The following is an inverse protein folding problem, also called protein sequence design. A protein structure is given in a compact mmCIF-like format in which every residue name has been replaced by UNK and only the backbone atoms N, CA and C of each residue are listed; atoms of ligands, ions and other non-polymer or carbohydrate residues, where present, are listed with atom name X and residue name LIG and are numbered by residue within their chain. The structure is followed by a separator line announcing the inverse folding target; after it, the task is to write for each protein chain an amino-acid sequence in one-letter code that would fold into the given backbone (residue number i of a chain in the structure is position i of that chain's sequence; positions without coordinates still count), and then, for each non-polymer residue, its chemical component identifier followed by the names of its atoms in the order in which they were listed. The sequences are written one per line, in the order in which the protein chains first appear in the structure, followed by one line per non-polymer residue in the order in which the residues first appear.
data_IF_723163350921
#
_entry.id   IF_723163350921
#
_cell.length_a   1.000
_cell.length_b   1.000
_cell.length_c   1.000
_cell.angle_alpha   90.00
_cell.angle_beta   90.00
_cell.angle_gamma   90.00
#
_symmetry.space_group_name_H-M   'P 1'
#
loop_
_entity.id
_entity.type
_entity.pdbx_description
1 polymer ?
#
# COMPACT_ATOMS: atom_id res chain seq x y z
N UNK A 1 -4.34 1.43 4.43
CA UNK A 1 -3.48 -0.14 3.99
C UNK A 1 -3.85 -1.46 4.94
N UNK A 2 -4.64 -1.71 4.72
CA UNK A 2 -5.46 -2.87 5.81
C UNK A 2 -4.22 -4.16 5.69
N UNK A 3 -3.90 -4.47 6.75
CA UNK A 3 -3.54 -5.64 6.89
C UNK A 3 -3.74 -7.23 6.49
N UNK A 4 -3.03 -7.88 5.99
CA UNK A 4 -4.00 -9.30 5.69
C UNK A 4 -4.62 -9.75 6.45
N UNK A 5 -4.31 -10.16 7.89
CA UNK A 5 -5.54 -10.51 8.44
C UNK A 5 -6.36 -9.23 8.68
N UNK A 6 -6.70 -8.09 8.95
CA UNK A 6 -7.87 -7.34 8.97
C UNK A 6 -8.68 -7.72 7.70
N UNK A 7 -7.92 -7.94 6.59
CA UNK A 7 -8.70 -7.91 5.29
C UNK A 7 -9.49 -9.03 5.24
N UNK A 8 -8.85 -10.19 6.15
CA UNK A 8 -9.66 -11.87 6.20
C UNK A 8 -10.54 -11.33 6.74
N UNK A 9 -10.57 -10.97 8.05
CA UNK A 9 -11.56 -10.03 8.96
C UNK A 9 -12.67 -9.45 8.35
N UNK A 10 -12.39 -8.60 7.71
CA UNK A 10 -13.48 -7.85 6.71
C UNK A 10 -14.36 -8.71 5.73
N UNK A 11 -13.84 -9.62 5.09
CA UNK A 11 -13.95 -10.63 3.87
C UNK A 11 -15.04 -11.45 4.75
N UNK A 12 -14.36 -11.54 5.60
CA UNK A 12 -15.68 -12.83 6.52
C UNK A 12 -16.68 -12.19 7.15
N UNK A 13 -16.74 -11.41 7.56
CA UNK A 13 -17.68 -10.08 7.99
C UNK A 13 -19.11 -10.01 6.72
N UNK A 14 -18.49 -9.77 5.70
CA UNK A 14 -18.70 -9.87 4.48
C UNK A 14 -19.83 -10.96 3.82
N UNK A 15 -18.62 -12.49 3.87
CA UNK A 15 -19.68 -13.32 3.71
C UNK A 15 -20.47 -13.73 4.92
N UNK A 16 -20.92 -13.51 5.81
CA UNK A 16 -21.60 -13.41 7.03
C UNK A 16 -23.00 -12.20 6.53
N UNK A 17 -22.73 -11.42 6.09
CA UNK A 17 -23.68 -10.69 5.68
C UNK A 17 -24.50 -11.32 4.57
N UNK A 18 -23.69 -11.64 3.54
CA UNK A 18 -24.25 -12.52 2.33
C UNK A 18 -25.51 -13.21 2.46
N UNK A 19 -24.64 -14.19 3.93
CA UNK A 19 -25.66 -15.44 4.83
C UNK A 19 -26.93 -14.90 4.94
N UNK A 20 -26.46 -13.66 5.97
CA UNK A 20 -28.42 -13.20 6.55
C UNK A 20 -28.86 -12.71 5.44
N UNK A 21 -28.16 -12.00 4.24
CA UNK A 21 -29.24 -11.25 3.29
C UNK A 21 -30.06 -12.70 2.72
N UNK A 22 -29.18 -13.26 1.66
CA UNK A 22 -29.96 -14.37 1.22
C UNK A 22 -30.96 -15.22 2.04
N UNK A 23 -31.05 -15.51 3.28
CA UNK A 23 -31.62 -15.81 3.94
C UNK A 23 -32.94 -15.26 4.49
N UNK A 24 -32.22 -13.72 4.45
CA UNK A 24 -33.79 -12.52 4.71
C UNK A 24 -34.76 -12.78 3.24
N UNK A 25 -34.10 -12.66 1.81
CA UNK A 25 -34.49 -12.30 0.85
C UNK A 25 -35.43 -14.04 0.52
N UNK A 26 -34.45 -15.50 0.88
CA UNK A 26 -35.49 -16.37 0.86
C UNK A 26 -36.59 -16.84 2.05
N UNK A 27 -36.60 -15.99 2.63
CA UNK A 27 -37.64 -15.98 3.81
C UNK A 27 -39.20 -14.90 3.18
N UNK A 28 -38.19 -13.85 2.68
CA UNK A 28 -39.42 -12.99 2.30
C UNK A 28 -40.32 -13.46 1.12
N UNK A 29 -39.82 -14.29 0.19
CA UNK A 29 -40.18 -14.72 -1.30
C UNK A 29 -41.07 -16.55 -1.47
N UNK A 30 -40.27 -16.91 0.35
CA UNK A 30 -41.26 -18.33 0.52
C UNK A 30 -42.52 -18.33 0.62
N UNK A 31 -43.20 -19.32 -0.67
CA UNK A 31 -44.32 -19.57 -0.21
C UNK A 31 -44.75 -20.59 0.24
N UNK A 32 -45.90 -20.64 0.74
CA UNK A 32 -46.51 -21.59 1.89
C UNK A 32 -46.13 -22.97 0.84
N UNK A 33 -45.59 -24.28 1.59
CA UNK A 33 -45.99 -25.33 0.87
C UNK A 33 -47.36 -26.22 0.76
N UNK A 34 -48.16 -26.40 -0.02
CA UNK A 34 -49.37 -26.81 0.03
C UNK A 34 -49.56 -28.52 0.31
N UNK A 35 -50.17 -29.07 1.12
CA UNK A 35 -50.40 -30.30 2.04
C UNK A 35 -51.43 -31.04 1.05
N UNK A 36 -51.59 -32.10 0.47
CA UNK A 36 -52.54 -32.62 0.24
C UNK A 36 -53.75 -32.84 1.37
N UNK A 37 -55.17 -32.05 0.99
CA UNK A 37 -56.62 -32.00 1.58
C UNK A 37 -56.30 -30.50 2.56
N UNK A 38 -55.40 -29.82 2.48
CA UNK A 38 -55.32 -28.43 3.32
C UNK A 38 -55.18 -27.31 2.33
N UNK A 39 -56.79 -26.93 1.43
CA UNK A 39 -56.82 -25.54 0.46
C UNK A 39 -57.33 -24.95 1.31
N UNK A 40 -56.59 -24.34 2.49
CA UNK A 40 -56.56 -22.58 3.03
C UNK A 40 -56.61 -21.74 1.80
N UNK A 41 -57.57 -21.38 1.14
CA UNK A 41 -57.65 -20.12 0.64
C UNK A 41 -57.53 -18.64 1.05
N UNK A 42 -56.08 -18.52 1.89
CA UNK A 42 -55.87 -17.27 2.65
C UNK A 42 -54.91 -16.67 1.51
N UNK A 43 -55.73 -15.52 0.93
CA UNK A 43 -55.04 -14.52 -0.06
C UNK A 43 -53.80 -14.88 -0.61
N UNK A 44 -53.46 -15.40 -1.82
CA UNK A 44 -52.48 -15.06 -2.52
C UNK A 44 -52.27 -13.97 -3.52
N UNK A 45 -51.65 -12.83 -2.77
CA UNK A 45 -50.79 -12.26 -4.00
C UNK A 45 -50.00 -12.48 -4.70
N UNK A 46 -50.17 -12.41 -5.68
CA UNK A 46 -49.54 -12.81 -7.36
C UNK A 46 -47.95 -12.20 -7.33
N UNK A 47 -47.38 -12.67 -6.54
CA UNK A 47 -45.93 -12.15 -6.54
C UNK A 47 -44.54 -12.77 -7.35
N UNK A 48 -44.26 -12.69 -8.22
CA UNK A 48 -42.89 -12.26 -8.91
C UNK A 48 -42.22 -13.67 -8.71
N UNK A 49 -42.51 -14.75 -8.83
CA UNK A 49 -41.79 -15.94 -8.90
C UNK A 49 -40.50 -15.78 -9.44
N UNK A 50 -40.17 -14.82 -10.59
CA UNK A 50 -38.95 -14.31 -11.35
C UNK A 50 -37.82 -13.89 -10.87
N UNK A 51 -38.58 -12.78 -9.45
CA UNK A 51 -36.96 -11.97 -9.23
C UNK A 51 -36.74 -13.44 -8.23
N UNK A 52 -37.56 -14.39 -7.40
CA UNK A 52 -36.79 -14.89 -6.36
C UNK A 52 -35.88 -15.77 -7.07
N UNK A 53 -35.78 -16.35 -8.15
CA UNK A 53 -34.66 -17.47 -8.87
C UNK A 53 -33.40 -16.25 -8.99
N UNK A 54 -33.55 -15.12 -9.53
CA UNK A 54 -32.62 -14.01 -9.78
C UNK A 54 -31.82 -14.08 -8.52
N UNK A 55 -32.70 -13.43 -7.53
CA UNK A 55 -31.78 -13.35 -5.98
C UNK A 55 -30.96 -14.07 -5.51
N UNK A 56 -31.40 -15.46 -5.64
CA UNK A 56 -30.85 -16.89 -5.27
C UNK A 56 -29.44 -17.07 -5.89
N UNK A 57 -29.68 -17.25 -7.35
CA UNK A 57 -28.22 -16.71 -7.82
C UNK A 57 -27.18 -15.85 -7.73
N UNK A 58 -27.79 -14.79 -7.90
CA UNK A 58 -26.74 -13.53 -7.66
C UNK A 58 -26.21 -14.05 -6.16
N UNK A 59 -26.94 -13.82 -5.02
CA UNK A 59 -26.15 -14.29 -3.45
C UNK A 59 -25.29 -15.59 -3.50
N UNK A 60 -25.60 -16.84 -4.25
CA UNK A 60 -25.22 -17.75 -4.64
C UNK A 60 -23.96 -17.80 -5.34
N UNK A 61 -23.74 -16.50 -5.93
CA UNK A 61 -22.16 -16.26 -6.75
C UNK A 61 -21.70 -14.84 -5.90
N UNK A 62 -21.79 -14.21 -4.78
CA UNK A 62 -21.89 -13.27 -4.50
C UNK A 62 -20.81 -14.46 -2.99
N UNK A 63 -21.97 -15.45 -2.56
CA UNK A 63 -21.06 -16.28 -1.36
C UNK A 63 -20.11 -17.23 -2.34
N UNK A 64 -19.94 -17.85 -3.01
CA UNK A 64 -19.17 -18.77 -4.03
C UNK A 64 -17.73 -17.74 -4.21
N UNK A 65 -17.65 -16.36 -4.43
CA UNK A 65 -16.61 -15.94 -4.52
C UNK A 65 -16.25 -15.23 -3.83
N UNK A 66 -16.74 -15.02 -2.63
CA UNK A 66 -16.07 -14.74 -1.65
C UNK A 66 -15.79 -15.69 -0.62
N UNK A 67 -16.16 -16.72 -0.83
CA UNK A 67 -15.33 -17.80 -0.46
C UNK A 67 -14.07 -18.03 -1.12
N UNK A 68 -13.86 -17.73 -2.00
CA UNK A 68 -12.52 -18.22 -2.83
C UNK A 68 -11.97 -16.82 -2.36
N UNK A 69 -12.22 -15.65 -2.58
CA UNK A 69 -11.81 -14.40 -2.16
C UNK A 69 -10.44 -14.89 -0.40
N UNK A 70 -11.65 -15.37 0.86
CA UNK A 70 -11.03 -15.85 1.59
C UNK A 70 -10.10 -17.09 1.75
N UNK A 71 -10.27 -18.09 0.90
CA UNK A 71 -8.93 -18.92 0.30
C UNK A 71 -7.95 -18.31 0.21
N UNK A 72 -7.98 -17.32 -0.97
CA UNK A 72 -6.83 -16.61 -1.68
C UNK A 72 -6.38 -15.80 -0.40
N UNK A 73 -6.82 -15.28 0.37
CA UNK A 73 -6.64 -14.21 1.63
C UNK A 73 -5.70 -15.31 2.24
N UNK A 74 -6.16 -16.57 2.31
CA UNK A 74 -5.46 -17.47 3.31
C UNK A 74 -4.00 -18.14 2.81
N UNK A 75 -4.32 -18.45 1.84
CA UNK A 75 -3.00 -18.80 1.05
C UNK A 75 -2.04 -17.68 0.83
N UNK A 76 -2.21 -16.49 0.79
CA UNK A 76 -1.24 -15.12 0.63
C UNK A 76 -0.89 -14.68 2.37
N UNK A 77 -1.76 -15.32 3.41
CA UNK A 77 -0.67 -14.87 4.85
C UNK A 77 0.81 -15.45 5.05
N UNK A 78 1.92 -14.83 5.87
CA UNK A 78 2.53 -15.07 5.52
C UNK A 78 3.07 -16.61 6.26
N UNK A 79 3.91 -17.05 6.02
CA UNK A 79 4.03 -18.91 6.54
C UNK A 79 4.58 -18.77 7.97
N UNK A 80 3.29 -19.57 9.03
CA UNK A 80 3.41 -19.94 10.43
C UNK A 80 4.60 -20.58 10.82
N UNK A 81 5.30 -21.19 9.50
CA UNK A 81 6.90 -21.77 10.01
C UNK A 81 7.60 -21.39 10.65
N UNK A 82 7.71 -20.07 10.10
CA UNK A 82 9.01 -19.59 10.62
C UNK A 82 8.47 -19.68 12.11
N UNK A 83 9.35 -20.35 13.13
CA UNK A 83 9.34 -19.95 14.65
C UNK A 83 9.66 -18.60 14.85
N UNK A 84 8.97 -18.43 15.81
CA UNK A 84 9.13 -16.53 16.18
C UNK A 84 10.99 -16.91 16.27
N UNK A 85 11.50 -17.69 17.12
CA UNK A 85 13.21 -17.44 16.63
C UNK A 85 13.77 -17.14 15.41
N UNK A 86 13.76 -17.88 14.14
CA UNK A 86 13.67 -17.68 13.54
C UNK A 86 13.45 -16.21 12.55
N UNK A 87 12.03 -15.90 13.10
CA UNK A 87 11.84 -14.49 12.76
C UNK A 87 12.61 -13.29 13.31
N UNK A 88 13.07 -13.76 14.98
CA UNK A 88 13.91 -12.84 15.63
C UNK A 88 15.67 -12.84 15.02
N UNK A 89 15.74 -13.78 14.51
CA UNK A 89 16.97 -14.05 14.07
C UNK A 89 17.33 -13.38 12.50
N UNK A 90 16.15 -13.26 12.08
CA UNK A 90 15.85 -12.49 10.65
C UNK A 90 16.06 -11.09 10.70
N UNK A 91 15.42 -10.91 11.88
CA UNK A 91 15.13 -9.20 12.12
C UNK A 91 16.50 -8.64 12.57
N UNK A 92 17.24 -9.26 12.75
CA UNK A 92 18.62 -9.03 13.83
C UNK A 92 19.49 -8.61 12.37
N UNK A 93 19.34 -9.42 11.32
CA UNK A 93 20.36 -10.00 10.51
C UNK A 93 19.88 -8.61 9.72
N UNK A 94 18.65 -8.15 9.42
CA UNK A 94 17.97 -6.46 8.86
C UNK A 94 18.66 -5.76 9.12
N UNK A 95 18.29 -5.36 10.97
CA UNK A 95 18.86 -4.86 11.51
C UNK A 95 20.39 -4.02 10.83
N UNK A 96 20.97 -5.36 10.99
CA UNK A 96 22.87 -5.45 10.52
C UNK A 96 22.94 -5.06 9.38
N UNK A 97 22.63 -5.56 8.80
CA UNK A 97 22.15 -4.91 7.14
C UNK A 97 21.86 -3.35 6.42
N UNK A 98 20.75 -3.13 6.97
CA UNK A 98 20.32 -1.86 7.55
C UNK A 98 21.21 -0.98 8.01
N UNK A 99 22.01 -1.25 9.00
CA UNK A 99 23.53 -0.37 9.64
C UNK A 99 24.20 -0.26 8.74
N UNK A 100 24.68 -1.47 8.02
CA UNK A 100 25.49 -1.34 7.32
C UNK A 100 25.17 -0.22 5.95
N UNK A 101 24.26 -0.84 5.65
CA UNK A 101 23.92 0.17 4.31
C UNK A 101 23.96 1.53 4.52
N UNK A 102 23.27 2.01 5.87
CA UNK A 102 23.77 3.40 6.27
C UNK A 102 24.61 4.03 6.61
N UNK A 103 25.88 2.78 7.23
CA UNK A 103 27.32 3.98 6.90
C UNK A 103 27.89 3.74 5.67
N UNK A 104 27.26 2.77 5.23
CA UNK A 104 27.72 3.14 3.42
C UNK A 104 27.06 4.75 2.89
N UNK A 105 25.97 4.72 2.97
CA UNK A 105 25.19 5.83 2.30
C UNK A 105 25.63 7.41 3.08
N UNK A 106 26.16 7.48 4.63
CA UNK A 106 27.03 8.80 5.13
C UNK A 106 28.49 8.82 4.50
N UNK A 107 28.80 7.57 4.19
CA UNK A 107 30.35 7.71 3.44
C UNK A 107 30.54 8.96 1.60
N UNK A 108 29.35 7.60 1.15
CA UNK A 108 28.76 8.30 -0.22
C UNK A 108 28.46 9.99 -0.38
N UNK A 109 27.54 10.36 0.95
CA UNK A 109 26.96 11.80 0.90
C UNK A 109 28.24 12.42 1.62
N UNK A 110 28.77 12.21 2.33
CA UNK A 110 30.30 13.02 2.86
C UNK A 110 31.37 13.13 1.21
N UNK A 111 31.45 12.20 1.14
CA UNK A 111 32.17 12.49 -0.56
C UNK A 111 31.88 13.23 -1.43
N UNK A 112 30.33 13.05 -1.77
CA UNK A 112 29.41 14.23 -2.17
C UNK A 112 29.75 15.26 -1.78
N UNK A 113 29.51 16.00 -0.58
CA UNK A 113 29.72 17.01 -0.13
C UNK A 113 30.96 17.67 -0.15
N UNK A 114 32.11 17.06 0.07
CA UNK A 114 33.86 17.52 -0.08
C UNK A 114 33.90 17.75 -1.32
N UNK A 115 33.10 16.96 -2.85
CA UNK A 115 32.96 17.59 -3.82
C UNK A 115 32.37 18.21 -4.38
N UNK A 116 31.42 18.46 -4.02
CA UNK A 116 30.35 19.66 -4.24
C UNK A 116 31.01 21.18 -3.88
N UNK A 117 31.59 21.26 -2.52
CA UNK A 117 32.50 22.39 -1.87
C UNK A 117 33.85 22.64 -2.60
N UNK A 118 34.60 21.36 -3.35
CA UNK A 118 35.77 22.11 -4.19
C UNK A 118 35.17 22.78 -5.63
N UNK A 119 33.94 21.79 -5.79
CA UNK A 119 32.82 22.65 -7.32
C UNK A 119 32.83 23.98 -7.41
N UNK A 120 32.23 24.11 -5.72
CA UNK A 120 31.90 25.52 -5.49
C UNK A 120 33.30 26.49 -5.21
N UNK A 121 34.05 26.28 -4.77
CA UNK A 121 35.22 26.73 -4.89
C UNK A 121 36.20 27.24 -5.88
N UNK A 122 35.86 26.54 -6.72
CA UNK A 122 36.75 26.62 -8.39
C UNK A 122 35.81 27.37 -9.17
N UNK A 123 34.64 27.43 -8.85
CA UNK A 123 33.32 28.56 -9.64
C UNK A 123 33.62 29.76 -9.28
N UNK A 124 34.15 29.69 -7.73
CA UNK A 124 34.09 31.02 -7.45
C UNK A 124 35.72 31.71 -7.48
N UNK A 125 36.69 30.67 -7.57
CA UNK A 125 37.60 31.13 -8.26
C UNK A 125 37.84 32.47 -9.73
N UNK A 126 36.86 31.21 -10.40
CA UNK A 126 36.41 31.76 -11.84
C UNK A 126 35.98 32.99 -11.74
N UNK A 127 34.92 33.10 -11.22
CA UNK A 127 34.12 34.19 -11.32
C UNK A 127 34.95 35.33 -10.62
N UNK A 128 35.61 35.14 -9.92
CA UNK A 128 37.08 36.63 -9.06
C UNK A 128 37.70 36.74 -10.23
N UNK A 129 38.55 35.85 -10.85
CA UNK A 129 39.15 36.08 -11.91
C UNK A 129 38.62 36.87 -12.90
N UNK A 130 37.26 36.70 -13.44
CA UNK A 130 36.75 37.53 -14.53
C UNK A 130 36.32 38.22 -13.89
N UNK A 131 35.64 38.83 -12.74
CA UNK A 131 35.92 40.24 -12.37
C UNK A 131 36.98 41.10 -11.85
N UNK A 132 37.94 40.48 -12.13
CA UNK A 132 39.52 41.07 -12.12
C UNK A 132 40.27 41.59 -13.24
N UNK A 133 39.84 40.36 -14.19
CA UNK A 133 39.81 41.23 -15.95
C UNK A 133 39.01 42.34 -16.20
N UNK A 134 37.76 42.23 -16.03
CA UNK A 134 36.68 43.58 -15.89
C UNK A 134 37.29 44.63 -14.95
N UNK A 135 38.17 44.79 -14.65
CA UNK A 135 38.17 45.56 -13.71
C UNK A 135 40.01 46.62 -13.72
N UNK A 136 40.58 46.86 -15.10
CA UNK A 136 41.66 46.86 -15.33
C UNK A 136 42.49 48.38 -14.27
N UNK A 137 41.77 49.08 -14.23
CA UNK A 137 42.03 50.22 -13.07
C UNK A 137 42.93 50.01 -11.65
N UNK A 138 43.10 48.37 -11.39
CA UNK A 138 43.76 48.08 -10.01
C UNK A 138 44.80 47.92 -10.21
N UNK A 139 45.16 47.31 -11.17
CA UNK A 139 46.27 46.73 -11.85
C UNK A 139 47.43 47.72 -11.62
N UNK A 140 47.45 48.69 -12.22
CA UNK A 140 47.75 50.05 -12.50
C UNK A 140 48.75 51.05 -11.48
N UNK A 141 47.77 50.58 -10.17
CA UNK A 141 48.44 51.28 -9.12
C UNK A 141 49.36 51.01 -7.99
N UNK A 142 49.51 49.58 -8.28
CA UNK A 142 50.50 48.91 -7.47
C UNK A 142 52.07 48.75 -7.48
N UNK A 143 52.10 49.54 -8.86
CA UNK A 143 53.70 49.61 -9.72
C UNK A 143 54.68 51.12 -9.43
N UNK A 144 53.93 51.62 -8.28
CA UNK A 144 54.65 53.17 -8.21
C UNK A 144 55.58 53.39 -6.82
N UNK A 145 56.57 52.75 -6.33
CA UNK A 145 56.95 53.29 -5.20
C UNK A 145 58.51 54.01 -6.00
N UNK A 146 58.21 55.52 -5.18
CA UNK A 146 58.63 56.69 -5.73
C UNK A 146 60.46 56.66 -5.05
N UNK A 147 61.23 56.66 -5.50
CA UNK A 147 62.74 57.00 -5.20
C UNK A 147 62.89 57.94 -4.59
N UNK A 148 63.87 57.68 -3.13
CA UNK A 148 64.44 58.71 -2.46
C UNK A 148 63.11 59.41 -1.31
#
# INVERSE_FOLDING_TARGET
MADRLTQLQDTINQQAEHFCNSIGILQQFSTPSKFPGFDRSGSQTPQQQQNQEDYAMLFATLISRCAKDIDTLIESLPSEESSTELQVQSLRRLEAENKEAAEQLEEVVRQGEILLEKIQGALSDIAQCQLDMQNPLLILNKDVKPPL
#
